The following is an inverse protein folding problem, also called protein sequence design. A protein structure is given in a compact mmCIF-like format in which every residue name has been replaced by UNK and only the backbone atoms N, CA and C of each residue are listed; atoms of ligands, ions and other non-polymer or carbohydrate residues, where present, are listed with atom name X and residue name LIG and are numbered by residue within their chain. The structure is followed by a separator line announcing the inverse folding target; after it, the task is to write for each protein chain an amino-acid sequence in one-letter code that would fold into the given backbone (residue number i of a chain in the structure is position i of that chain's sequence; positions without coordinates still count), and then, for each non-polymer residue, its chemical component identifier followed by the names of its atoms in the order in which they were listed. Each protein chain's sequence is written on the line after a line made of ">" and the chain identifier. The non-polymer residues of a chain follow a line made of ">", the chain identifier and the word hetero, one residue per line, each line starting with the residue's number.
data_IF_147439152971
#
_entry.id   IF_147439152971
#
_cell.length_a   1.000
_cell.length_b   1.000
_cell.length_c   1.000
_cell.angle_alpha   90.00
_cell.angle_beta   90.00
_cell.angle_gamma   90.00
#
_symmetry.space_group_name_H-M   'P 1'
#
loop_
_entity.id
_entity.type
_entity.pdbx_description
1 polymer ?
#
# COMPACT_ATOMS: atom_id res chain seq x y z
N UNK A 1 37.30 18.12 8.35
CA UNK A 1 36.93 18.02 7.14
C UNK A 1 35.56 17.84 6.59
N UNK A 2 34.74 18.07 5.65
CA UNK A 2 33.89 18.29 5.11
C UNK A 2 33.95 16.80 4.74
N UNK A 3 32.99 15.95 5.15
CA UNK A 3 32.88 14.42 4.08
C UNK A 3 31.47 14.94 3.01
N UNK A 4 32.70 15.25 1.98
CA UNK A 4 31.51 15.65 0.21
C UNK A 4 30.66 14.54 0.20
N UNK A 5 29.41 14.43 0.52
CA UNK A 5 28.73 13.23 -0.05
C UNK A 5 28.73 12.92 -1.60
N UNK A 6 29.23 11.79 -2.08
CA UNK A 6 29.38 11.79 -3.25
C UNK A 6 27.58 11.66 -4.25
N UNK A 7 27.45 12.38 -5.50
CA UNK A 7 26.13 12.74 -5.95
C UNK A 7 26.11 11.47 -6.47
N UNK A 8 24.65 11.18 -7.14
CA UNK A 8 24.55 10.31 -8.05
C UNK A 8 24.80 10.33 -9.57
N UNK A 9 25.30 9.15 -10.38
CA UNK A 9 26.18 8.92 -11.54
C UNK A 9 24.87 8.70 -12.43
N UNK A 10 25.11 9.31 -13.57
CA UNK A 10 23.78 9.43 -14.91
C UNK A 10 23.24 8.69 -14.84
N UNK A 11 23.63 7.13 -14.69
CA UNK A 11 22.90 5.68 -14.61
C UNK A 11 22.34 5.86 -13.22
N UNK A 12 22.43 6.21 -12.18
CA UNK A 12 22.21 6.58 -11.08
C UNK A 12 20.57 7.12 -10.70
N UNK A 13 20.72 8.93 -11.56
CA UNK A 13 19.84 9.50 -12.06
C UNK A 13 18.73 8.99 -13.21
N UNK A 14 19.31 8.18 -13.71
CA UNK A 14 18.04 7.76 -14.61
C UNK A 14 17.35 6.67 -13.88
N UNK A 15 17.71 5.72 -13.06
CA UNK A 15 17.04 4.79 -12.38
C UNK A 15 16.27 5.77 -11.43
N UNK A 16 16.66 6.62 -10.89
CA UNK A 16 16.13 7.48 -10.13
C UNK A 16 14.61 7.97 -10.30
N UNK A 17 14.97 8.15 -11.73
CA UNK A 17 13.56 8.77 -12.36
C UNK A 17 12.76 7.79 -12.57
N UNK A 18 13.04 6.53 -13.01
CA UNK A 18 12.13 5.73 -13.71
C UNK A 18 11.33 5.21 -12.21
N UNK A 19 11.92 4.76 -11.22
CA UNK A 19 11.67 3.93 -10.01
C UNK A 19 10.82 5.40 -9.71
N UNK A 20 10.91 6.99 -9.87
CA UNK A 20 9.89 7.76 -9.29
C UNK A 20 8.83 8.04 -9.98
N UNK A 21 9.04 8.04 -11.45
CA UNK A 21 7.72 7.89 -12.33
C UNK A 21 6.82 6.46 -12.04
N UNK A 22 7.48 5.27 -12.06
CA UNK A 22 6.49 4.35 -12.04
C UNK A 22 6.10 4.64 -10.63
N UNK A 23 6.82 5.00 -9.23
CA UNK A 23 5.85 5.07 -8.13
C UNK A 23 4.46 6.35 -8.31
N UNK A 24 4.92 7.50 -8.79
CA UNK A 24 4.00 8.56 -9.13
C UNK A 24 2.78 8.32 -9.54
N UNK A 25 2.36 7.20 -10.62
CA UNK A 25 1.85 6.70 -11.84
C UNK A 25 0.94 5.61 -11.16
N UNK A 26 1.38 5.05 -10.47
CA UNK A 26 0.87 3.85 -9.20
C UNK A 26 0.42 4.07 -7.99
N UNK A 27 0.66 5.03 -7.24
CA UNK A 27 0.21 5.27 -5.67
C UNK A 27 -0.93 6.11 -6.17
N UNK A 28 -2.08 5.45 -5.43
CA UNK A 28 -3.28 6.19 -5.25
C UNK A 28 -3.17 7.94 -4.90
N UNK A 29 -4.36 8.69 -5.45
CA UNK A 29 -4.57 9.78 -5.35
C UNK A 29 -3.32 10.59 -5.14
N UNK A 30 -2.35 10.85 -5.50
CA UNK A 30 -1.52 11.36 -5.30
C UNK A 30 -1.27 12.56 -4.56
N UNK A 31 -1.24 13.76 -4.79
CA UNK A 31 -1.28 15.30 -3.89
C UNK A 31 -2.65 15.39 -3.40
N UNK A 32 -3.58 14.84 -4.06
CA UNK A 32 -5.05 15.01 -3.43
C UNK A 32 -5.89 13.92 -2.89
N UNK A 33 -4.90 13.42 -2.23
CA UNK A 33 -5.65 12.32 -1.51
C UNK A 33 -6.33 12.84 -0.39
N UNK A 34 -5.85 13.60 0.34
CA UNK A 34 -6.12 14.48 1.51
C UNK A 34 -7.88 15.15 1.45
N UNK A 35 -8.02 15.35 0.35
CA UNK A 35 -9.24 16.08 -0.04
C UNK A 35 -10.35 14.92 -0.63
N UNK A 36 -9.73 13.72 -1.23
CA UNK A 36 -10.46 12.62 -1.60
C UNK A 36 -10.62 11.89 -0.57
N UNK A 37 -10.48 11.09 0.57
CA UNK A 37 -10.07 10.14 1.79
C UNK A 37 -11.62 10.43 2.28
N UNK A 38 -12.10 9.48 2.29
CA UNK A 38 -13.61 9.50 3.68
C UNK A 38 -12.97 8.69 4.65
N UNK A 39 -13.03 8.95 5.86
CA UNK A 39 -13.31 8.44 7.40
C UNK A 39 -14.22 7.31 6.68
N UNK A 40 -13.60 5.92 7.28
CA UNK A 40 -14.33 4.45 7.38
C UNK A 40 -15.46 4.93 8.59
N UNK A 41 -16.24 5.72 8.20
CA UNK A 41 -17.85 5.40 9.37
C UNK A 41 -18.17 4.09 9.30
N UNK A 42 -18.99 3.81 10.22
CA UNK A 42 -19.03 2.20 10.19
C UNK A 42 -20.86 2.13 9.37
N UNK A 43 -20.88 1.60 8.23
CA UNK A 43 -22.03 2.09 7.62
C UNK A 43 -22.73 1.36 7.68
N UNK A 44 -23.61 1.46 9.01
CA UNK A 44 -24.73 0.61 9.24
C UNK A 44 -25.52 0.15 10.60
N UNK A 45 -24.96 1.91 11.12
CA UNK A 45 -25.17 1.85 12.61
C UNK A 45 -26.33 3.09 13.13
N UNK A 46 -27.32 2.91 12.75
CA UNK A 46 -28.70 4.08 12.99
C UNK A 46 -28.30 4.63 14.47
N UNK A 47 -27.52 5.94 14.65
CA UNK A 47 -27.64 7.03 14.74
C UNK A 47 -27.22 6.55 16.42
N UNK A 48 -25.65 6.08 16.70
CA UNK A 48 -25.04 5.58 17.89
C UNK A 48 -23.64 6.60 17.93
N UNK A 49 -23.18 7.14 19.09
CA UNK A 49 -21.79 7.97 18.80
C UNK A 49 -20.29 7.73 18.04
N UNK A 50 -19.96 8.29 17.91
CA UNK A 50 -18.15 8.21 17.44
C UNK A 50 -17.65 7.46 18.09
N UNK A 51 -17.66 6.55 18.88
CA UNK A 51 -17.36 5.50 19.94
C UNK A 51 -17.45 4.59 19.81
N UNK A 52 -17.90 3.89 18.86
CA UNK A 52 -18.51 2.63 18.46
C UNK A 52 -17.64 2.13 16.96
N UNK A 53 -16.22 2.14 17.05
CA UNK A 53 -15.53 1.52 15.94
C UNK A 53 -15.24 0.03 16.49
N UNK A 54 -15.75 -1.26 16.48
CA UNK A 54 -15.45 -2.43 16.57
C UNK A 54 -16.09 -3.08 17.08
N UNK A 55 -17.52 -2.99 16.71
CA UNK A 55 -18.10 -3.82 17.28
C UNK A 55 -19.39 -4.68 16.36
N UNK A 56 -19.05 -4.86 15.18
CA UNK A 56 -19.32 -5.50 14.28
C UNK A 56 -19.35 -7.10 15.02
N UNK A 57 -19.78 -8.24 14.40
CA UNK A 57 -19.60 -9.39 14.46
C UNK A 57 -18.38 -9.53 14.92
N UNK A 58 -17.97 -10.29 15.91
CA UNK A 58 -16.56 -10.74 16.39
C UNK A 58 -16.17 -12.30 16.21
N UNK A 59 -15.16 -12.70 15.29
CA UNK A 59 -14.88 -13.80 15.42
C UNK A 59 -13.45 -13.81 15.94
N UNK A 60 -12.94 -14.75 17.00
CA UNK A 60 -12.15 -14.73 17.95
C UNK A 60 -11.15 -15.71 16.68
N UNK A 61 -9.50 -15.05 16.42
CA UNK A 61 -8.70 -16.08 16.27
C UNK A 61 -8.35 -17.18 16.90
N UNK A 62 -7.85 -18.29 16.60
CA UNK A 62 -7.29 -19.08 17.62
C UNK A 62 -5.84 -18.34 18.43
N UNK A 63 -5.32 -16.73 18.66
CA UNK A 63 -4.55 -16.57 19.05
C UNK A 63 -5.49 -15.79 20.18
N UNK A 64 -6.35 -15.53 20.08
CA UNK A 64 -7.44 -15.21 21.32
C UNK A 64 -7.59 -13.18 20.90
N UNK A 65 -6.99 -12.98 19.59
CA UNK A 65 -7.14 -11.58 18.85
C UNK A 65 -9.33 -11.68 18.22
N UNK A 66 -9.64 -10.55 18.16
CA UNK A 66 -10.98 -10.25 17.86
C UNK A 66 -10.72 -9.55 16.55
N UNK A 67 -11.66 -10.30 15.62
CA UNK A 67 -11.58 -9.65 14.27
C UNK A 67 -12.89 -9.10 13.62
N UNK A 68 -13.09 -7.91 13.28
CA UNK A 68 -14.35 -7.19 13.22
C UNK A 68 -14.68 -7.34 11.68
N UNK A 69 -16.05 -8.19 11.32
CA UNK A 69 -16.39 -9.21 9.75
C UNK A 69 -16.77 -7.79 8.95
N UNK A 70 -16.91 -7.20 9.86
CA UNK A 70 -17.66 -5.81 9.03
C UNK A 70 -16.82 -4.80 7.92
N UNK A 71 -15.74 -4.89 9.10
CA UNK A 71 -14.61 -3.58 9.83
C UNK A 71 -13.63 -4.58 8.01
N UNK A 72 -13.23 -6.07 8.52
CA UNK A 72 -12.72 -6.84 7.77
C UNK A 72 -13.54 -6.84 6.14
N UNK A 73 -14.44 -7.01 6.20
CA UNK A 73 -15.08 -7.10 4.50
C UNK A 73 -15.08 -5.09 3.99
N UNK A 74 -14.91 -4.12 4.60
CA UNK A 74 -14.42 -2.99 4.29
C UNK A 74 -13.03 -3.16 3.66
N UNK A 75 -12.26 -3.42 4.43
CA UNK A 75 -10.65 -3.54 3.91
C UNK A 75 -10.41 -4.63 2.64
N UNK A 76 -11.19 -6.03 2.87
CA UNK A 76 -10.97 -6.74 1.59
C UNK A 76 -11.30 -5.95 0.35
N UNK A 77 -12.35 -5.09 0.34
CA UNK A 77 -12.42 -4.58 -1.04
C UNK A 77 -11.58 -3.57 -1.38
N UNK A 78 -10.78 -3.03 -0.59
CA UNK A 78 -9.91 -2.04 -0.82
C UNK A 78 -8.82 -2.33 -1.31
N UNK A 79 -8.41 -3.70 -0.40
CA UNK A 79 -7.31 -4.27 -0.59
C UNK A 79 -6.91 -5.09 -1.65
N UNK A 80 -7.49 -5.49 -2.98
CA UNK A 80 -7.07 -5.89 -3.93
C UNK A 80 -6.83 -4.85 -5.02
N UNK A 81 -7.42 -3.58 -5.28
CA UNK A 81 -7.04 -2.90 -6.06
C UNK A 81 -5.25 -2.16 -5.13
N UNK A 82 -5.18 -2.16 -4.17
CA UNK A 82 -4.32 -1.63 -3.46
C UNK A 82 -2.87 -2.70 -4.00
N UNK A 83 -3.37 -3.77 -3.75
CA UNK A 83 -2.08 -5.00 -4.42
C UNK A 83 -2.14 -4.96 -5.90
N UNK A 84 -2.70 -4.40 -6.38
CA UNK A 84 -2.47 -4.74 -7.99
C UNK A 84 -1.96 -3.48 -8.33
N UNK A 85 -1.80 -1.91 -7.49
CA UNK A 85 -1.16 -1.38 -7.91
C UNK A 85 0.41 -1.13 -7.53
N UNK A 86 0.68 -2.40 -6.39
CA UNK A 86 2.07 -2.92 -6.08
C UNK A 86 2.89 -3.48 -7.48
N UNK A 87 1.85 -4.71 -7.73
CA UNK A 87 2.30 -5.01 -9.19
C UNK A 87 2.27 -4.34 -10.08
N UNK A 88 1.79 -3.27 -10.73
CA UNK A 88 1.93 -2.35 -11.78
C UNK A 88 2.74 -1.37 -11.10
N UNK A 89 3.19 -1.38 -10.12
CA UNK A 89 4.48 -0.79 -9.83
C UNK A 89 6.16 -1.11 -10.16
N UNK A 90 5.77 -2.28 -9.86
CA UNK A 90 7.21 -3.47 -10.38
C UNK A 90 7.11 -4.14 -11.44
N UNK A 91 6.16 -3.85 -12.64
CA UNK A 91 6.10 -4.23 -13.56
C UNK A 91 6.72 -2.51 -14.69
N UNK A 92 6.52 -1.64 -13.59
CA UNK A 92 7.08 -0.44 -14.94
C UNK A 92 8.57 -0.22 -14.26
N UNK A 93 9.65 -0.90 -13.50
CA UNK A 93 10.69 -0.88 -13.22
C UNK A 93 11.43 -2.38 -14.72
N UNK A 94 12.46 -1.93 -15.29
CA UNK A 94 12.47 -2.66 -16.47
C UNK A 94 13.42 -3.98 -15.31
N UNK A 95 14.14 -3.68 -14.77
CA UNK A 95 14.92 -4.65 -14.17
C UNK A 95 14.31 -5.98 -13.46
N UNK A 96 12.88 -5.55 -12.93
CA UNK A 96 12.06 -6.36 -12.40
C UNK A 96 11.48 -7.10 -13.57
N UNK A 97 10.90 -6.32 -14.78
CA UNK A 97 10.41 -7.37 -15.84
C UNK A 97 11.47 -8.27 -16.49
N UNK A 98 12.58 -8.23 -16.44
CA UNK A 98 13.86 -9.01 -16.91
C UNK A 98 13.93 -10.33 -16.23
N UNK A 99 13.57 -10.66 -14.16
CA UNK A 99 13.22 -11.60 -13.86
C UNK A 99 12.23 -12.54 -14.29
N UNK A 100 12.70 -14.35 -14.54
CA UNK A 100 11.43 -14.85 -14.60
C UNK A 100 10.15 -14.86 -13.52
N UNK A 101 9.25 -15.23 -14.24
CA UNK A 101 8.07 -15.00 -13.65
C UNK A 101 7.79 -15.85 -12.15
N UNK A 102 8.64 -16.94 -12.20
CA UNK A 102 8.55 -17.88 -10.70
C UNK A 102 9.78 -16.58 -9.80
N UNK A 103 9.99 -15.83 -9.91
CA UNK A 103 11.06 -14.58 -9.44
C UNK A 103 9.86 -13.62 -9.26
N UNK A 104 9.40 -13.09 -10.19
CA UNK A 104 8.72 -11.65 -9.80
C UNK A 104 7.24 -11.99 -8.97
N UNK A 105 7.25 -13.24 -9.12
CA UNK A 105 5.57 -13.77 -8.02
C UNK A 105 6.51 -13.73 -6.37
N UNK A 106 7.72 -14.45 -6.77
CA UNK A 106 8.43 -14.72 -5.31
C UNK A 106 8.55 -12.96 -4.58
N UNK A 107 9.02 -12.58 -5.14
CA UNK A 107 9.10 -11.18 -4.83
C UNK A 107 8.17 -9.95 -4.60
N UNK A 108 7.39 -9.89 -5.59
CA UNK A 108 5.98 -9.66 -5.10
C UNK A 108 5.02 -10.08 -4.21
N UNK A 109 5.08 -11.21 -3.33
CA UNK A 109 4.51 -11.93 -2.54
C UNK A 109 5.18 -11.54 -1.58
N UNK A 110 6.92 -11.15 -1.29
CA UNK A 110 7.45 -11.03 -0.23
C UNK A 110 7.21 -9.70 0.35
N UNK A 111 7.63 -8.68 -0.88
CA UNK A 111 7.03 -7.56 -0.71
C UNK A 111 5.84 -6.26 -0.11
N UNK A 112 4.98 -6.81 -0.82
CA UNK A 112 3.23 -6.36 -1.10
C UNK A 112 3.01 -5.82 0.30
N UNK A 113 3.17 -6.45 1.22
CA UNK A 113 2.76 -5.84 2.65
C UNK A 113 3.58 -4.48 3.11
N UNK A 114 5.05 -4.55 2.46
CA UNK A 114 5.90 -3.72 2.98
C UNK A 114 5.53 -2.46 2.27
N UNK A 115 5.45 -2.75 1.07
CA UNK A 115 5.00 -1.23 0.02
C UNK A 115 3.74 -0.79 0.58
N UNK A 116 2.69 -2.15 0.58
CA UNK A 116 1.56 -1.26 0.90
C UNK A 116 1.69 -0.21 2.59
N UNK A 117 1.96 -1.27 3.56
CA UNK A 117 2.13 -0.55 4.63
C UNK A 117 2.88 1.03 4.17
N UNK A 118 3.98 0.80 3.97
CA UNK A 118 4.99 2.51 3.62
C UNK A 118 3.99 3.40 3.00
N UNK A 119 2.97 3.15 1.88
CA UNK A 119 2.19 3.79 1.24
C UNK A 119 1.20 4.23 2.33
N UNK A 120 1.01 3.71 3.49
CA UNK A 120 -0.31 3.57 4.35
C UNK A 120 0.31 4.62 5.18
N UNK A 121 1.99 4.43 5.42
CA UNK A 121 2.19 5.76 6.94
C UNK A 121 2.64 6.92 6.21
N UNK A 122 3.12 6.92 4.89
CA UNK A 122 3.48 8.62 4.14
C UNK A 122 1.95 9.28 3.85
N UNK A 123 0.96 8.92 3.85
CA UNK A 123 -0.47 9.65 3.93
C UNK A 123 -0.92 10.44 5.46
#
# INVERSE_FOLDING_TARGET
>A
MVWERPEPSQEEWELIRVVTEAHMSTNAQGNHWKQKRKFLSAVGVKETKAEDIGQGTIVSTPEGSKVDIEAFSQFTKIITPAITRVVDFAKKLPMFCELPCEDQIILLKGCCMEIMSLRAAVF
#
